data_IF_918766544958
#
_entry.id   IF_918766544958
#
_cell.length_a   1.000
_cell.length_b   1.000
_cell.length_c   1.000
_cell.angle_alpha   90.00
_cell.angle_beta   90.00
_cell.angle_gamma   90.00
#
_symmetry.space_group_name_H-M   'P 1'
#
loop_
_entity.id
_entity.type
_entity.pdbx_description
1 polymer ?
#
# COMPACT_ATOMS: atom_id res chain seq x y z
N UNK A 1 -1.46 -2.89 -31.87
CA UNK A 1 -1.28 -4.12 -31.59
C UNK A 1 -1.83 -3.54 -30.01
N UNK A 2 -2.28 -4.42 -28.86
CA UNK A 2 -2.58 -4.15 -27.31
C UNK A 2 -1.44 -3.73 -26.90
N UNK A 3 -1.09 -2.87 -26.44
CA UNK A 3 0.15 -2.88 -25.62
C UNK A 3 -0.33 -3.25 -23.89
N UNK A 4 0.64 -3.90 -23.65
CA UNK A 4 0.13 -4.31 -21.98
C UNK A 4 1.31 -3.26 -21.07
N UNK A 5 1.19 -3.55 -19.90
CA UNK A 5 2.31 -3.17 -19.00
C UNK A 5 2.78 -4.79 -18.36
N UNK A 6 4.07 -4.55 -17.64
CA UNK A 6 4.41 -5.35 -16.98
C UNK A 6 5.57 -4.71 -15.74
N UNK A 7 5.38 -5.45 -14.63
CA UNK A 7 6.16 -4.82 -13.21
C UNK A 7 7.81 -5.77 -13.95
N UNK A 8 9.19 -4.87 -13.80
CA UNK A 8 10.30 -5.04 -14.56
C UNK A 8 11.31 -4.64 -13.07
N UNK A 9 10.79 -4.24 -11.76
CA UNK A 9 11.92 -3.90 -10.87
C UNK A 9 10.77 -3.75 -9.60
N UNK A 10 11.18 -3.97 -8.85
CA UNK A 10 10.46 -3.74 -7.44
C UNK A 10 11.81 -2.81 -5.94
N UNK A 11 11.04 -2.49 -5.56
CA UNK A 11 11.77 -1.77 -4.56
C UNK A 11 10.84 -1.51 -2.99
N UNK A 12 11.62 -1.71 -1.33
CA UNK A 12 10.90 -1.38 -0.54
C UNK A 12 12.05 -0.85 0.30
N UNK A 13 11.57 -0.07 1.15
CA UNK A 13 12.07 0.84 2.17
C UNK A 13 11.30 1.16 3.61
N UNK A 14 11.46 0.28 5.26
CA UNK A 14 10.84 0.58 6.30
C UNK A 14 12.02 1.55 6.60
N UNK A 15 11.68 2.30 7.78
CA UNK A 15 12.53 3.29 8.97
C UNK A 15 12.93 2.23 9.62
N UNK A 16 14.57 3.00 9.79
CA UNK A 16 15.34 1.75 10.61
C UNK A 16 14.93 1.49 12.25
N UNK A 17 14.10 2.54 12.80
CA UNK A 17 13.42 2.77 13.97
C UNK A 17 12.63 1.49 13.80
N UNK A 18 13.00 0.05 14.67
CA UNK A 18 11.91 -1.07 14.84
C UNK A 18 10.97 -0.78 16.00
N UNK A 19 9.99 -1.05 15.98
CA UNK A 19 8.96 -0.38 17.30
C UNK A 19 8.67 -2.50 17.43
N UNK A 20 8.93 -2.83 18.58
CA UNK A 20 8.13 -4.43 19.16
C UNK A 20 7.06 -4.14 19.64
N UNK A 21 6.05 -4.96 19.84
CA UNK A 21 4.90 -4.61 20.73
C UNK A 21 5.68 -4.46 22.05
N UNK A 22 6.83 -5.17 22.96
CA UNK A 22 7.09 -4.72 24.30
C UNK A 22 7.67 -3.40 24.22
N UNK A 23 8.02 -2.61 23.34
CA UNK A 23 8.84 -1.14 23.06
C UNK A 23 7.79 -0.56 23.01
N UNK A 24 6.59 -0.54 22.40
CA UNK A 24 5.57 -0.05 21.68
C UNK A 24 4.42 0.19 23.82
N UNK A 25 3.97 -1.04 24.24
CA UNK A 25 3.60 -1.20 25.62
C UNK A 25 4.41 -0.42 26.41
N UNK A 26 5.71 -0.72 26.76
CA UNK A 26 6.40 0.64 27.30
C UNK A 26 6.19 2.00 27.41
N UNK A 27 5.97 2.25 26.03
CA UNK A 27 5.66 3.51 25.72
C UNK A 27 4.43 4.09 25.81
N UNK A 28 3.72 3.30 25.76
CA UNK A 28 2.01 3.64 25.71
C UNK A 28 1.89 4.00 27.35
N UNK A 29 2.24 2.90 28.23
CA UNK A 29 2.10 3.08 29.92
C UNK A 29 2.48 4.16 30.59
N UNK A 30 3.15 4.94 29.67
CA UNK A 30 4.28 6.16 30.52
C UNK A 30 2.58 7.43 30.21
N UNK A 31 2.02 7.29 28.96
CA UNK A 31 0.95 7.85 29.17
C UNK A 31 -0.99 7.49 29.42
N UNK A 32 -0.33 6.14 30.67
CA UNK A 32 -1.33 5.45 31.41
C UNK A 32 -2.23 4.45 30.16
N UNK A 33 -1.93 4.13 29.65
CA UNK A 33 -2.67 3.10 28.19
C UNK A 33 -1.88 1.92 28.53
N UNK A 34 -3.03 0.89 29.02
CA UNK A 34 -2.51 -0.31 29.10
C UNK A 34 -2.98 -0.99 28.10
N UNK A 35 -2.37 -1.94 27.54
CA UNK A 35 -2.03 -3.00 26.28
C UNK A 35 -0.95 -4.13 26.93
N UNK A 36 -0.84 -5.06 26.09
CA UNK A 36 0.21 -6.39 26.06
C UNK A 36 0.16 -6.80 24.61
N UNK A 37 1.62 -7.66 24.31
CA UNK A 37 1.81 -8.28 23.29
C UNK A 37 0.95 -9.50 22.65
N UNK A 38 0.47 -9.79 24.34
CA UNK A 38 -0.05 -10.79 23.26
C UNK A 38 -2.18 -10.41 22.75
N UNK A 39 -2.04 -9.08 23.58
CA UNK A 39 -3.60 -9.05 23.56
C UNK A 39 -3.28 -7.96 21.75
N UNK A 40 -2.55 -7.48 21.57
CA UNK A 40 -1.97 -6.76 19.90
C UNK A 40 -1.66 -7.79 19.17
N UNK A 41 -1.37 -9.00 19.50
CA UNK A 41 -0.49 -10.42 18.64
C UNK A 41 -2.14 -11.51 17.80
N UNK A 42 -2.80 -11.36 18.55
CA UNK A 42 -4.20 -12.35 19.32
C UNK A 42 -5.47 -11.51 18.21
N UNK A 43 -5.21 -10.15 18.20
CA UNK A 43 -6.10 -9.50 17.31
C UNK A 43 -5.51 -9.10 16.05
N UNK A 44 -4.12 -8.68 16.11
CA UNK A 44 -3.59 -8.17 14.58
C UNK A 44 -2.79 -9.10 13.82
N UNK A 45 -2.30 -9.96 14.44
CA UNK A 45 -0.99 -11.30 14.17
C UNK A 45 -0.06 -9.94 13.56
N UNK A 46 -0.13 -8.49 14.63
CA UNK A 46 1.08 -7.66 14.41
C UNK A 46 2.43 -7.76 15.72
N UNK A 47 3.42 -8.08 15.56
CA UNK A 47 4.66 -8.58 16.18
C UNK A 47 5.59 -6.99 16.27
N UNK A 48 5.51 -6.29 15.29
CA UNK A 48 6.36 -4.85 15.31
C UNK A 48 6.20 -4.22 14.31
N UNK A 49 6.16 -2.86 14.02
CA UNK A 49 6.16 -1.90 13.23
C UNK A 49 7.89 -1.12 13.06
N UNK A 50 7.57 -0.02 12.14
CA UNK A 50 8.30 0.96 12.15
C UNK A 50 8.34 2.48 11.78
N UNK A 51 8.43 3.28 12.56
CA UNK A 51 8.30 4.50 12.94
C UNK A 51 9.52 5.52 12.15
N UNK A 52 9.19 6.50 11.18
CA UNK A 52 9.76 7.66 10.80
C UNK A 52 10.90 8.38 11.80
N UNK A 53 11.96 8.98 11.46
CA UNK A 53 12.00 10.05 12.51
C UNK A 53 11.70 11.72 12.21
N UNK A 54 11.43 12.25 12.79
CA UNK A 54 10.39 13.32 13.05
C UNK A 54 10.83 14.43 11.52
N UNK A 55 12.01 14.10 11.21
CA UNK A 55 12.38 15.22 9.95
C UNK A 55 12.22 14.04 8.73
N UNK A 56 11.73 12.76 8.89
CA UNK A 56 11.45 11.93 7.70
C UNK A 56 10.42 12.11 7.29
N UNK A 57 9.71 12.38 5.81
CA UNK A 57 9.01 12.49 4.86
C UNK A 57 8.55 11.21 4.15
N UNK A 58 7.40 10.95 3.51
CA UNK A 58 6.87 10.08 2.76
C UNK A 58 7.71 9.93 1.63
N UNK A 59 8.07 11.38 0.93
CA UNK A 59 8.73 11.15 -0.02
C UNK A 59 10.09 11.14 -0.09
N UNK A 60 11.01 10.78 1.43
CA UNK A 60 12.07 10.72 2.01
C UNK A 60 12.09 8.75 1.89
N UNK A 61 11.13 8.05 2.43
CA UNK A 61 10.67 7.12 2.44
C UNK A 61 10.57 6.35 0.64
N UNK A 62 9.70 7.32 -0.23
CA UNK A 62 9.25 6.96 -1.13
C UNK A 62 10.75 6.72 -2.12
N UNK A 63 11.70 7.85 -1.80
CA UNK A 63 12.93 8.03 -2.34
C UNK A 63 14.21 6.87 -2.15
N UNK A 64 13.96 6.50 -1.41
CA UNK A 64 14.83 4.90 -0.76
C UNK A 64 14.18 3.80 -1.39
N UNK A 65 12.57 3.68 -1.42
CA UNK A 65 12.43 2.49 -2.52
C UNK A 65 12.42 2.82 -3.64
N UNK A 66 12.40 3.57 -4.49
CA UNK A 66 12.07 3.98 -5.64
C UNK A 66 13.40 4.15 -6.43
N UNK A 67 14.64 4.24 -5.49
CA UNK A 67 15.85 3.41 -5.98
C UNK A 67 16.30 2.11 -6.09
N UNK A 68 15.88 1.93 -5.22
CA UNK A 68 15.98 0.08 -5.35
C UNK A 68 14.94 -0.36 -6.53
N UNK A 69 13.79 0.22 -6.59
CA UNK A 69 12.85 -0.03 -7.99
C UNK A 69 13.51 -0.05 -9.15
N UNK A 70 14.29 0.92 -9.65
CA UNK A 70 15.16 1.37 -10.13
C UNK A 70 16.08 0.73 -10.54
N UNK A 71 17.10 0.33 -9.61
CA UNK A 71 17.90 -0.55 -9.96
C UNK A 71 17.43 -1.63 -10.20
N UNK A 72 16.49 -2.29 -9.41
CA UNK A 72 16.04 -3.58 -9.80
C UNK A 72 15.37 -3.85 -11.34
N UNK A 73 14.63 -2.72 -11.79
CA UNK A 73 14.53 -2.89 -13.58
C UNK A 73 15.51 -2.39 -14.29
N UNK A 74 16.82 -2.08 -13.72
CA UNK A 74 18.23 -1.86 -14.70
C UNK A 74 17.75 -0.60 -15.39
N UNK A 75 17.04 0.47 -14.87
CA UNK A 75 16.93 1.50 -15.69
C UNK A 75 17.10 2.66 -14.30
N UNK A 76 17.24 3.81 -15.16
CA UNK A 76 18.27 5.52 -14.51
C UNK A 76 16.70 6.06 -14.30
N UNK A 77 17.08 7.03 -13.51
CA UNK A 77 15.50 8.04 -13.45
C UNK A 77 15.33 8.67 -14.37
N UNK A 78 16.37 9.21 -15.64
CA UNK A 78 15.91 9.85 -16.66
C UNK A 78 15.33 8.82 -17.73
N UNK A 79 15.13 7.75 -17.40
CA UNK A 79 13.93 7.05 -18.46
C UNK A 79 12.70 6.68 -18.09
N UNK A 80 12.45 7.57 -16.83
CA UNK A 80 10.97 7.29 -16.34
C UNK A 80 10.04 8.56 -17.12
N UNK A 81 9.18 8.50 -17.45
CA UNK A 81 7.97 9.15 -18.16
C UNK A 81 6.45 9.10 -17.65
N UNK A 82 6.43 8.50 -16.23
CA UNK A 82 5.91 9.15 -15.19
C UNK A 82 5.78 8.39 -13.88
N UNK A 83 5.39 9.78 -13.24
CA UNK A 83 5.46 9.33 -11.17
C UNK A 83 4.35 8.93 -10.78
N UNK A 84 3.64 8.48 -10.02
CA UNK A 84 2.55 8.31 -9.34
C UNK A 84 3.04 8.02 -7.60
N UNK A 85 2.49 8.91 -6.93
CA UNK A 85 2.63 8.06 -5.90
C UNK A 85 1.12 8.01 -4.87
N UNK A 86 1.16 6.96 -4.28
CA UNK A 86 -0.11 6.23 -3.25
C UNK A 86 0.54 7.18 -1.91
N UNK A 87 -0.33 8.07 -1.55
CA UNK A 87 -0.40 8.48 -0.05
C UNK A 87 -1.64 8.86 0.58
N UNK A 88 -1.68 9.34 2.02
CA UNK A 88 -2.38 9.76 2.48
C UNK A 88 -1.85 10.92 3.74
N UNK A 89 -0.11 10.60 3.88
CA UNK A 89 0.74 11.62 4.67
C UNK A 89 1.28 11.94 3.81
N UNK A 90 1.12 12.87 2.86
CA UNK A 90 1.91 13.75 2.39
C UNK A 90 2.95 14.53 2.69
N UNK A 91 3.88 15.24 2.06
CA UNK A 91 4.81 15.64 3.00
C UNK A 91 4.73 17.31 3.08
N UNK A 92 3.56 17.80 2.48
CA UNK A 92 2.86 19.10 2.82
C UNK A 92 1.17 19.05 1.71
N UNK A 93 1.05 19.95 1.48
CA UNK A 93 -0.26 19.96 1.02
C UNK A 93 -0.40 20.27 0.18
N UNK A 94 0.52 21.19 -0.92
CA UNK A 94 1.30 21.09 -2.35
C UNK A 94 2.69 21.48 -1.96
N UNK A 95 3.58 21.12 -3.33
CA UNK A 95 3.56 20.39 -4.47
C UNK A 95 2.86 18.61 -3.81
N UNK A 96 2.74 18.09 -4.98
CA UNK A 96 2.73 16.32 -4.69
C UNK A 96 3.94 15.37 -4.09
N UNK A 97 3.93 15.13 -3.49
CA UNK A 97 5.04 13.80 -3.29
C UNK A 97 5.86 13.41 -4.23
N UNK A 98 4.75 13.06 -5.59
CA UNK A 98 5.41 12.49 -6.81
C UNK A 98 6.65 14.13 -7.23
N UNK A 99 6.00 15.15 -7.35
CA UNK A 99 6.73 16.26 -7.65
C UNK A 99 7.64 16.22 -6.94
N UNK A 100 7.94 16.21 -5.68
CA UNK A 100 9.19 15.87 -4.63
C UNK A 100 10.04 14.94 -5.00
N UNK A 101 9.39 13.90 -5.05
CA UNK A 101 10.39 12.63 -5.42
C UNK A 101 11.04 12.61 -6.49
N UNK A 102 10.51 13.37 -7.80
CA UNK A 102 10.54 13.70 -9.17
C UNK A 102 12.24 14.51 -8.77
N UNK A 103 11.90 15.27 -8.25
CA UNK A 103 13.04 16.62 -8.19
C UNK A 103 14.54 15.51 -7.44
N UNK A 104 14.01 14.84 -6.08
CA UNK A 104 14.70 14.07 -5.77
C UNK A 104 15.42 13.11 -6.15
N UNK A 105 15.27 12.67 -7.53
CA UNK A 105 15.38 11.37 -8.29
C UNK A 105 15.70 11.91 -9.28
N UNK A 106 15.91 13.47 -9.80
CA UNK A 106 16.33 13.58 -11.13
C UNK A 106 15.92 13.44 -12.07
N UNK A 107 14.69 12.84 -12.13
CA UNK A 107 13.80 12.48 -13.26
C UNK A 107 12.52 13.75 -13.81
N UNK A 108 13.24 14.32 -14.08
CA UNK A 108 12.69 15.99 -14.27
C UNK A 108 11.81 15.81 -15.51
N UNK A 109 10.55 16.04 -15.91
CA UNK A 109 9.76 16.68 -17.31
C UNK A 109 8.81 15.07 -17.53
N UNK A 110 8.71 14.59 -16.91
CA UNK A 110 7.52 13.32 -16.56
C UNK A 110 6.63 14.07 -16.35
N UNK A 111 5.01 13.39 -16.53
CA UNK A 111 3.97 13.83 -14.98
C UNK A 111 4.39 13.43 -13.87
N UNK A 112 4.25 14.20 -12.82
CA UNK A 112 4.06 13.50 -11.81
C UNK A 112 3.28 14.02 -10.68
N UNK A 113 2.15 13.06 -10.05
CA UNK A 113 1.17 13.30 -8.98
C UNK A 113 0.94 12.04 -8.31
N UNK A 114 -0.02 12.29 -7.49
CA UNK A 114 -0.25 11.61 -6.17
C UNK A 114 -1.92 10.93 -6.60
N UNK A 115 -1.82 9.66 -5.89
CA UNK A 115 -3.58 9.37 -5.82
C UNK A 115 -3.64 8.92 -4.25
N UNK A 116 -4.73 9.48 -3.83
CA UNK A 116 -5.27 9.08 -2.55
C UNK A 116 -6.71 8.26 -2.55
N UNK A 117 -5.90 7.39 -2.46
CA UNK A 117 -7.34 6.13 -1.78
C UNK A 117 -6.72 5.33 -0.71
N UNK A 118 -6.00 6.16 0.40
CA UNK A 118 -5.79 5.64 1.69
C UNK A 118 -5.22 3.87 1.36
N UNK A 119 -5.22 3.00 2.12
CA UNK A 119 -4.97 1.32 2.15
C UNK A 119 -4.72 0.73 0.51
N UNK A 120 -5.56 1.50 0.04
CA UNK A 120 -5.87 0.97 -1.40
C UNK A 120 -5.44 1.53 -2.58
N UNK A 121 -4.50 2.84 -2.26
CA UNK A 121 -4.55 3.64 -2.95
C UNK A 121 -2.83 3.03 -4.24
N UNK A 122 -2.31 1.71 -3.55
CA UNK A 122 -1.50 1.86 -4.40
C UNK A 122 -2.18 0.74 -5.81
N UNK A 123 -3.27 -0.13 -5.26
CA UNK A 123 -3.87 -1.13 -6.37
C UNK A 123 -4.60 0.06 -7.32
N UNK A 124 -5.09 1.45 -6.86
CA UNK A 124 -5.49 2.81 -7.87
C UNK A 124 -4.02 3.04 -8.85
N UNK A 125 -3.25 3.53 -7.91
CA UNK A 125 -2.09 4.19 -8.47
C UNK A 125 -1.25 2.98 -9.88
N UNK A 126 -1.42 1.59 -9.33
CA UNK A 126 -0.91 0.46 -10.53
C UNK A 126 -2.02 0.36 -11.43
N UNK A 127 -3.06 0.88 -11.33
CA UNK A 127 -4.37 1.07 -12.43
C UNK A 127 -4.05 2.12 -13.40
N UNK A 128 -3.95 3.38 -12.62
CA UNK A 128 -4.11 4.35 -13.27
C UNK A 128 -2.71 4.06 -14.63
N UNK A 129 -1.72 3.68 -13.93
CA UNK A 129 -0.24 3.87 -14.52
C UNK A 129 -0.53 2.50 -15.60
N UNK A 130 -0.99 1.53 -15.44
CA UNK A 130 -1.44 0.75 -16.54
C UNK A 130 -2.41 1.32 -18.21
N UNK A 131 -2.99 1.78 -17.26
CA UNK A 131 -4.32 2.43 -18.18
C UNK A 131 -3.37 3.66 -19.40
N UNK A 132 -2.59 4.69 -18.03
CA UNK A 132 -1.93 5.51 -19.28
C UNK A 132 -0.30 4.72 -20.15
N UNK A 133 0.37 3.68 -19.39
CA UNK A 133 0.83 2.65 -20.58
C UNK A 133 0.30 2.03 -21.81
N UNK A 134 -1.07 1.45 -21.32
CA UNK A 134 -1.70 0.88 -22.53
C UNK A 134 -2.35 2.00 -23.61
N UNK A 135 -2.55 3.28 -23.60
CA UNK A 135 -3.08 4.11 -24.19
C UNK A 135 -1.66 4.96 -24.90
N UNK A 136 -0.62 4.58 -24.78
CA UNK A 136 0.49 5.54 -24.76
C UNK A 136 1.14 6.84 -24.39
N UNK A 137 0.07 7.43 -23.53
CA UNK A 137 1.04 8.38 -22.74
C UNK A 137 2.04 8.09 -21.99
N UNK A 138 2.38 6.94 -21.38
CA UNK A 138 3.66 6.57 -20.93
C UNK A 138 3.73 5.38 -21.33
N UNK A 139 5.22 5.36 -21.50
CA UNK A 139 6.21 4.29 -21.64
C UNK A 139 6.52 3.41 -20.51
N UNK A 140 7.47 3.77 -19.24
CA UNK A 140 7.85 3.42 -18.01
C UNK A 140 7.71 4.22 -17.19
N UNK A 141 6.61 3.81 -16.15
CA UNK A 141 6.10 4.40 -15.06
C UNK A 141 6.80 4.09 -13.73
N UNK A 142 7.17 4.71 -12.56
CA UNK A 142 6.83 4.57 -11.45
C UNK A 142 6.23 4.83 -10.43
N UNK A 143 5.99 4.02 -9.72
CA UNK A 143 4.53 3.85 -8.65
C UNK A 143 4.98 3.44 -7.68
N UNK A 144 4.52 4.09 -6.51
CA UNK A 144 5.40 4.42 -5.37
C UNK A 144 3.71 4.06 -4.50
N UNK A 145 4.06 3.18 -3.29
CA UNK A 145 3.13 4.12 -1.95
C UNK A 145 3.94 4.05 -1.08
N UNK A 146 3.92 5.09 -0.07
CA UNK A 146 4.53 5.64 0.85
C UNK A 146 4.03 6.74 1.76
N UNK A 147 4.06 6.21 3.20
CA UNK A 147 3.49 6.61 4.19
C UNK A 147 4.09 6.39 5.46
N UNK A 148 3.75 7.72 6.29
CA UNK A 148 4.59 8.30 7.63
C UNK A 148 3.16 8.35 8.74
N UNK A 149 2.50 6.94 8.71
CA UNK A 149 1.17 7.01 9.48
C UNK A 149 1.13 7.22 10.47
N UNK A 150 2.16 7.07 11.05
CA UNK A 150 2.69 7.43 12.59
C UNK A 150 2.29 9.24 13.02
N UNK A 151 2.60 9.66 12.24
CA UNK A 151 2.12 11.33 12.51
C UNK A 151 1.08 11.48 12.28
N UNK A 152 0.12 10.47 11.98
CA UNK A 152 -1.68 10.76 12.38
C UNK A 152 -2.45 9.97 13.05
N UNK A 153 -1.54 9.13 14.11
CA UNK A 153 -2.13 8.13 14.94
C UNK A 153 -2.31 8.74 16.24
N UNK A 154 -3.55 8.89 16.98
CA UNK A 154 -3.89 8.98 18.58
C UNK A 154 -3.33 8.07 19.47
N UNK A 155 -1.74 8.22 20.62
CA UNK A 155 -0.82 7.40 20.90
C UNK A 155 -2.17 7.14 22.75
N UNK A 156 -3.02 7.88 22.34
CA UNK A 156 -4.28 7.47 23.48
C UNK A 156 -5.18 6.90 23.05
N UNK A 157 -5.62 6.56 21.68
CA UNK A 157 -6.07 5.19 21.41
C UNK A 157 -5.33 4.04 21.06
N UNK A 158 -5.55 2.97 22.01
CA UNK A 158 -5.15 1.66 21.53
C UNK A 158 -5.33 0.80 20.71
N UNK A 159 -6.66 1.20 20.46
CA UNK A 159 -7.02 0.00 19.38
C UNK A 159 -6.53 0.68 17.55
N UNK A 160 -6.19 1.88 17.62
CA UNK A 160 -5.46 2.64 16.53
C UNK A 160 -4.05 2.82 16.47
N UNK A 161 -3.27 2.96 17.18
CA UNK A 161 -2.05 3.32 17.23
C UNK A 161 -1.17 1.93 17.42
N UNK A 162 -1.78 0.60 17.78
CA UNK A 162 -0.96 -0.48 17.81
C UNK A 162 -1.12 -0.68 16.59
N UNK A 163 -1.98 -0.25 15.35
CA UNK A 163 -1.96 -1.60 13.92
C UNK A 163 -0.84 -0.68 13.25
N UNK A 164 -0.99 0.17 13.08
CA UNK A 164 0.28 1.04 12.12
C UNK A 164 1.98 1.46 11.75
N UNK A 165 2.03 1.25 11.40
CA UNK A 165 3.67 2.02 11.12
C UNK A 165 4.11 2.47 9.54
N UNK A 166 5.07 2.55 9.26
CA UNK A 166 6.00 3.74 8.46
C UNK A 166 6.12 2.77 7.17
N UNK A 167 6.59 3.24 6.34
CA UNK A 167 7.36 3.06 4.96
C UNK A 167 6.76 3.08 3.66
N UNK A 168 7.80 2.31 2.94
CA UNK A 168 7.75 2.80 1.26
C UNK A 168 8.06 1.92 0.59
N UNK A 169 7.05 1.40 -0.47
CA UNK A 169 7.34 0.23 -1.55
C UNK A 169 7.34 0.82 -3.03
N UNK A 170 7.66 0.47 -4.16
CA UNK A 170 8.02 1.07 -5.04
C UNK A 170 7.90 -0.36 -6.26
N UNK A 171 7.56 -0.04 -7.54
CA UNK A 171 7.60 -1.05 -8.63
C UNK A 171 8.10 0.12 -10.14
N UNK A 172 8.58 -0.38 -10.67
CA UNK A 172 8.53 -0.14 -12.40
C UNK A 172 8.10 -1.01 -13.44
N UNK A 173 7.10 0.09 -13.68
CA UNK A 173 6.12 -0.62 -14.60
C UNK A 173 6.39 -0.41 -16.19
N UNK A 174 6.97 -1.00 -17.31
CA UNK A 174 6.98 -1.32 -18.59
C UNK A 174 6.02 -1.53 -19.49
N UNK A 175 6.24 -0.99 -20.54
CA UNK A 175 5.28 -1.26 -22.03
C UNK A 175 5.76 -2.41 -22.08
N UNK A 176 4.71 -3.33 -23.20
CA UNK A 176 5.23 -4.52 -23.19
C UNK A 176 3.91 -4.87 -24.00
N UNK A 177 5.05 -5.74 -25.37
CA UNK A 177 3.93 -7.08 -25.80
C UNK A 177 3.54 -7.83 -25.43
N UNK A 178 3.56 -8.33 -24.20
CA UNK A 178 2.93 -9.69 -23.48
C UNK A 178 2.20 -9.37 -22.46
N UNK A 179 1.20 -10.08 -22.15
CA UNK A 179 0.67 -9.22 -21.01
C UNK A 179 1.54 -9.41 -19.57
N UNK A 180 1.49 -8.56 -18.41
CA UNK A 180 1.97 -8.31 -17.25
C UNK A 180 0.19 -8.30 -16.17
N UNK A 181 0.41 -6.73 -16.54
CA UNK A 181 -1.23 -6.27 -15.91
C UNK A 181 -2.35 -7.25 -16.74
N UNK A 182 -3.23 -8.09 -16.48
CA UNK A 182 -4.22 -8.77 -17.06
C UNK A 182 -5.45 -8.12 -16.30
N UNK A 183 -5.90 -7.59 -15.51
CA UNK A 183 -7.17 -6.76 -15.60
C UNK A 183 -6.68 -6.47 -14.26
N UNK A 184 -7.99 -5.10 -14.22
CA UNK A 184 -8.07 -4.26 -12.59
C UNK A 184 -9.45 -4.45 -12.20
N UNK A 185 -9.98 -3.98 -11.19
CA UNK A 185 -11.34 -3.54 -10.88
C UNK A 185 -10.91 -2.80 -9.44
N UNK A 186 -11.81 -1.44 -9.49
CA UNK A 186 -11.95 -0.58 -8.47
C UNK A 186 -12.80 0.10 -8.44
N UNK A 187 -13.38 0.24 -6.74
CA UNK A 187 -14.69 1.03 -6.10
C UNK A 187 -14.17 1.84 -5.37
N UNK A 188 -14.88 2.08 -5.12
CA UNK A 188 -15.58 3.61 -3.78
C UNK A 188 -17.11 3.63 -3.69
N UNK A 189 -17.35 3.43 -1.92
CA UNK A 189 -18.69 3.93 -1.54
C UNK A 189 -18.75 4.78 -0.81
N UNK A 190 -18.91 6.07 -1.45
CA UNK A 190 -18.82 7.49 -0.26
C UNK A 190 -19.64 7.19 1.39
N UNK A 191 -20.63 6.75 0.96
CA UNK A 191 -21.22 6.74 2.31
C UNK A 191 -20.76 6.10 3.71
N UNK A 192 -19.78 5.34 3.74
CA UNK A 192 -18.72 5.01 4.37
C UNK A 192 -17.67 6.09 5.10
N UNK A 193 -17.30 7.17 4.87
CA UNK A 193 -16.56 7.61 4.84
C UNK A 193 -16.19 8.11 6.08
N UNK A 194 -16.78 7.76 7.11
CA UNK A 194 -16.87 8.51 8.70
C UNK A 194 -16.67 7.13 9.51
N UNK A 195 -16.14 5.70 8.89
CA UNK A 195 -16.03 4.61 9.32
C UNK A 195 -14.61 4.22 9.82
N UNK A 196 -13.44 5.41 8.55
CA UNK A 196 -12.14 5.30 9.08
C UNK A 196 -11.75 6.63 7.81
N UNK A 197 -11.37 7.39 9.03
CA UNK A 197 -11.02 9.17 8.36
C UNK A 197 -9.85 9.56 9.17
N UNK A 198 -9.26 10.79 8.68
CA UNK A 198 -8.53 12.14 9.86
C UNK A 198 -9.71 13.01 9.06
N UNK A 199 -10.43 13.69 10.14
CA UNK A 199 -11.42 14.89 10.14
C UNK A 199 -10.51 16.19 9.71
N UNK A 200 -9.39 16.39 10.15
CA UNK A 200 -8.73 17.67 10.14
C UNK A 200 -8.06 17.84 8.77
N UNK A 201 -8.37 19.20 8.38
CA UNK A 201 -7.69 19.99 6.78
C UNK A 201 -7.23 21.67 7.53
N UNK A 202 -6.45 21.81 6.84
CA UNK A 202 -5.18 23.20 6.74
C UNK A 202 -6.79 24.27 6.01
N UNK A 203 -6.84 25.26 6.94
CA UNK A 203 -7.75 26.39 6.80
C UNK A 203 -7.63 27.39 7.29
N UNK A 204 -6.99 28.81 6.67
CA UNK A 204 -6.62 30.17 7.36
C UNK A 204 -5.31 29.85 8.38
N UNK A 205 -4.27 29.24 7.92
CA UNK A 205 -3.07 28.67 8.28
C UNK A 205 -3.35 27.92 9.87
N UNK A 206 -4.36 27.60 9.66
CA UNK A 206 -4.80 26.53 11.11
C UNK A 206 -5.28 25.17 10.78
N UNK A 207 -5.06 24.42 11.55
CA UNK A 207 -5.67 23.05 11.80
C UNK A 207 -6.92 23.05 11.98
N UNK A 208 -7.85 22.79 11.52
CA UNK A 208 -9.48 22.76 11.53
C UNK A 208 -10.11 21.12 11.34
N UNK A 209 -10.71 21.00 12.58
CA UNK A 209 -11.18 19.65 12.88
C UNK A 209 -10.34 18.85 13.78
N UNK A 210 -10.36 17.19 13.59
CA UNK A 210 -9.25 16.19 14.60
C UNK A 210 -8.20 16.14 13.01
N UNK A 211 -7.10 16.09 13.41
CA UNK A 211 -5.78 15.99 12.86
C UNK A 211 -6.17 14.81 13.11
N UNK A 212 -6.28 13.50 13.98
CA UNK A 212 -5.84 12.45 13.82
C UNK A 212 -6.69 11.44 13.53
N UNK A 213 -6.42 9.78 13.20
CA UNK A 213 -7.26 9.21 12.84
C UNK A 213 -8.18 8.40 13.71
N UNK A 214 -8.75 8.74 13.01
CA UNK A 214 -10.21 7.97 13.65
C UNK A 214 -10.94 6.69 12.80
N UNK A 215 -11.33 5.48 13.82
CA UNK A 215 -11.71 4.25 13.14
C UNK A 215 -12.90 3.37 14.34
N UNK A 216 -13.90 2.77 13.18
CA UNK A 216 -14.69 1.92 13.75
C UNK A 216 -14.17 0.57 13.31
N UNK A 217 -13.54 0.15 13.85
CA UNK A 217 -12.44 -1.39 13.73
C UNK A 217 -13.31 -2.56 13.22
N UNK A 218 -14.76 -2.57 13.90
CA UNK A 218 -15.55 -3.67 13.56
C UNK A 218 -16.45 -3.34 12.51
N UNK A 219 -16.72 -1.93 11.51
CA UNK A 219 -17.62 -1.40 10.66
C UNK A 219 -16.37 -2.05 9.68
N UNK A 220 -15.01 -1.38 9.54
CA UNK A 220 -14.15 -2.16 8.69
C UNK A 220 -13.78 -2.89 8.21
N UNK A 221 -13.67 -4.03 9.64
CA UNK A 221 -13.57 -5.73 9.10
C UNK A 221 -14.67 -6.59 8.43
N UNK A 222 -15.77 -5.95 8.65
CA UNK A 222 -16.77 -6.40 8.12
C UNK A 222 -17.31 -6.12 6.36
N UNK A 223 -16.74 -4.62 6.49
CA UNK A 223 -17.04 -4.23 4.97
C UNK A 223 -15.91 -4.80 3.90
N UNK A 224 -14.70 -5.00 4.62
CA UNK A 224 -13.55 -5.35 4.19
C UNK A 224 -13.76 -6.20 3.34
N UNK A 225 -13.90 -7.40 4.27
CA UNK A 225 -14.30 -9.26 4.00
C UNK A 225 -14.78 -8.96 2.93
N UNK A 226 -16.24 -8.59 3.41
CA UNK A 226 -17.26 -8.55 1.62
C UNK A 226 -16.61 -8.36 0.42
N UNK A 227 -15.88 -6.85 0.22
CA UNK A 227 -15.55 -6.04 -0.77
C UNK A 227 -14.54 -6.41 -1.22
N UNK A 228 -13.54 -7.30 -0.62
CA UNK A 228 -12.36 -7.65 -1.32
C UNK A 228 -12.31 -8.80 -1.79
N UNK A 229 -13.62 -9.43 -1.28
CA UNK A 229 -13.95 -11.50 -2.32
C UNK A 229 -14.52 -11.00 -3.28
N UNK A 230 -14.61 -9.29 -3.78
CA UNK A 230 -15.98 -9.18 -4.48
C UNK A 230 -15.16 -8.71 -6.04
N UNK A 231 -13.80 -7.57 -5.53
CA UNK A 231 -13.30 -7.49 -6.36
C UNK A 231 -12.45 -8.13 -6.86
N UNK A 232 -11.76 -9.33 -6.07
CA UNK A 232 -10.76 -10.24 -6.69
C UNK A 232 -11.74 -11.10 -7.38
N UNK A 233 -13.16 -11.71 -7.33
CA UNK A 233 -13.73 -11.95 -8.39
C UNK A 233 -13.98 -11.54 -9.38
N UNK A 234 -14.32 -10.36 -9.59
CA UNK A 234 -14.78 -9.76 -10.92
C UNK A 234 -12.99 -9.42 -11.37
N UNK A 235 -12.11 -9.15 -10.93
CA UNK A 235 -10.58 -9.20 -11.76
C UNK A 235 -10.26 -10.28 -11.98
N UNK A 236 -10.58 -11.56 -11.37
CA UNK A 236 -10.50 -13.29 -12.23
C UNK A 236 -11.36 -12.84 -13.63
N UNK A 237 -12.65 -13.08 -13.18
CA UNK A 237 -13.57 -13.00 -14.06
C UNK A 237 -13.23 -11.98 -15.64
N UNK A 238 -12.47 -10.46 -15.11
CA UNK A 238 -12.30 -10.33 -16.41
C UNK A 238 -10.78 -10.59 -17.46
N UNK A 239 -10.43 -11.26 -16.74
CA UNK A 239 -9.06 -12.25 -17.02
C UNK A 239 -9.35 -13.06 -17.69
N UNK A 240 -10.86 -13.92 -17.37
CA UNK A 240 -10.96 -15.61 -17.60
C UNK A 240 -10.51 -15.98 -16.82
N UNK A 241 -10.01 -15.92 -15.60
CA UNK A 241 -9.55 -17.01 -14.41
C UNK A 241 -10.89 -17.03 -13.23
N UNK A 242 -9.79 -18.18 -12.44
CA UNK A 242 -10.57 -18.34 -12.18
C UNK A 242 -9.73 -18.80 -9.99
N UNK A 243 -10.16 -18.79 -9.05
CA UNK A 243 -9.11 -19.12 -7.95
C UNK A 243 -8.03 -19.82 -7.67
N UNK A 244 -8.45 -21.01 -9.13
CA UNK A 244 -7.17 -21.39 -8.83
C UNK A 244 -6.08 -21.16 -10.19
N UNK A 245 -6.26 -20.29 -10.38
CA UNK A 245 -5.01 -19.82 -11.10
C UNK A 245 -4.07 -18.59 -10.56
N UNK A 246 -4.41 -18.64 -9.52
CA UNK A 246 -3.81 -17.84 -8.42
C UNK A 246 -2.62 -18.27 -7.52
N UNK A 247 -1.72 -18.35 -7.77
CA UNK A 247 -0.11 -18.48 -7.63
C UNK A 247 -0.44 -17.78 -5.74
N UNK A 248 -0.56 -16.48 -6.04
CA UNK A 248 -0.07 -15.90 -4.50
C UNK A 248 -0.74 -15.16 -4.54
N UNK A 249 -1.45 -14.62 -3.65
CA UNK A 249 -2.40 -13.48 -2.76
C UNK A 249 -1.83 -12.26 -1.82
N UNK A 250 -1.43 -11.11 -2.73
CA UNK A 250 -0.82 -10.07 -1.62
C UNK A 250 -1.73 -9.18 -1.72
N UNK A 251 -2.51 -9.21 -0.09
CA UNK A 251 -3.39 -8.65 -0.28
C UNK A 251 -2.53 -7.17 0.59
N UNK A 252 -3.57 -5.82 0.74
CA UNK A 252 -3.38 -5.11 1.60
C UNK A 252 -2.47 -5.86 3.42
N UNK A 253 -1.89 -5.38 3.85
CA UNK A 253 -1.68 -6.03 5.60
C UNK A 253 -1.88 -5.13 6.55
N UNK A 254 -3.33 -4.98 6.57
CA UNK A 254 -3.91 -4.63 7.75
C UNK A 254 -4.23 -5.15 8.92
N UNK A 255 -4.31 -6.30 9.22
CA UNK A 255 -4.67 -7.20 9.95
C UNK A 255 -5.07 -9.05 9.58
N UNK A 256 -4.06 -10.08 9.77
CA UNK A 256 -3.68 -10.92 10.07
C UNK A 256 -5.24 -11.93 9.89
N UNK A 257 -6.48 -11.39 10.46
CA UNK A 257 -7.55 -11.90 10.24
C UNK A 257 -8.32 -11.51 9.13
N UNK A 258 -8.20 -10.47 8.79
CA UNK A 258 -8.98 -9.69 7.61
C UNK A 258 -8.33 -10.73 5.88
N UNK A 259 -7.10 -10.58 6.43
CA UNK A 259 -6.26 -11.80 5.38
C UNK A 259 -6.51 -13.07 5.33
N UNK A 260 -6.92 -14.18 6.23
CA UNK A 260 -7.08 -15.38 6.84
C UNK A 260 -8.53 -15.02 6.00
N UNK A 261 -9.46 -14.44 6.35
CA UNK A 261 -10.70 -14.24 5.96
C UNK A 261 -10.74 -14.11 4.61
N UNK A 262 -10.32 -13.54 3.93
CA UNK A 262 -10.25 -12.94 2.26
C UNK A 262 -9.66 -14.31 1.82
N UNK A 263 -8.61 -15.08 1.98
CA UNK A 263 -7.82 -16.26 1.68
C UNK A 263 -8.94 -17.56 1.48
N UNK A 264 -9.52 -17.56 2.90
CA UNK A 264 -10.71 -18.62 3.13
C UNK A 264 -11.83 -18.55 1.86
N UNK A 265 -12.32 -17.25 1.68
CA UNK A 265 -13.32 -16.58 0.82
C UNK A 265 -12.94 -16.86 -0.69
N UNK A 266 -11.54 -16.78 -1.08
CA UNK A 266 -11.06 -17.31 -2.59
C UNK A 266 -10.32 -18.99 -2.54
N UNK A 267 -10.78 -19.28 -1.10
CA UNK A 267 -10.43 -20.91 -1.46
C UNK A 267 -8.89 -21.22 -1.22
N UNK A 268 -7.82 -19.92 -0.62
CA UNK A 268 -6.80 -20.22 -1.15
C UNK A 268 -6.37 -20.74 0.46
N UNK A 269 -5.26 -21.45 0.44
CA UNK A 269 -4.56 -22.01 1.95
C UNK A 269 -3.33 -20.75 2.14
N UNK A 270 -3.41 -20.39 3.42
CA UNK A 270 -2.45 -19.27 3.86
C UNK A 270 -1.28 -19.28 3.39
N UNK A 271 -0.76 -20.23 3.03
CA UNK A 271 0.71 -21.24 2.43
C UNK A 271 1.17 -19.76 0.97
N UNK A 272 -0.36 -19.90 0.24
CA UNK A 272 -0.19 -18.75 -0.99
C UNK A 272 -0.42 -17.57 -0.58
N UNK A 273 -0.40 -16.91 0.41
CA UNK A 273 -0.67 -15.78 0.79
C UNK A 273 0.68 -14.99 1.52
N UNK A 274 0.93 -14.08 0.67
CA UNK A 274 2.17 -13.15 1.50
C UNK A 274 1.99 -12.43 2.42
N UNK A 275 2.69 -12.90 3.63
CA UNK A 275 2.14 -11.93 5.03
C UNK A 275 3.62 -11.30 5.36
N UNK A 276 3.33 -10.19 5.67
CA UNK A 276 4.65 -9.48 6.33
C UNK A 276 3.86 -8.76 7.39
N UNK A 277 2.64 -8.39 7.50
CA UNK A 277 1.94 -7.40 8.85
C UNK A 277 2.64 -7.41 9.94
N UNK A 278 3.14 -9.00 10.52
CA UNK A 278 3.72 -9.59 12.06
C UNK A 278 4.97 -8.35 11.97
N UNK A 279 6.04 -8.05 10.94
CA UNK A 279 6.96 -7.13 11.19
C UNK A 279 6.38 -6.08 10.93
N UNK A 280 6.15 -5.91 10.03
CA UNK A 280 5.88 -4.28 9.13
C UNK A 280 4.67 -3.13 9.42
N UNK A 281 3.67 -4.17 10.40
CA UNK A 281 2.44 -3.04 10.99
C UNK A 281 1.40 -3.15 9.67
N UNK A 282 0.55 -2.15 9.72
CA UNK A 282 -0.27 -1.53 8.81
C UNK A 282 0.42 -0.30 8.28
N UNK A 283 1.14 -0.49 7.09
CA UNK A 283 1.42 0.92 6.02
C UNK A 283 1.33 0.88 5.13
N UNK A 284 -0.44 1.22 5.41
CA UNK A 284 -1.35 2.09 4.71
C UNK A 284 -1.04 1.55 3.17
N UNK A 285 -0.95 2.67 1.98
CA UNK A 285 -0.67 2.54 0.41
C UNK A 285 0.84 1.53 0.49
N UNK A 286 1.41 2.00 1.53
CA UNK A 286 2.68 1.13 1.51
C UNK A 286 2.83 -0.34 1.40
N UNK A 287 1.71 -0.79 1.89
CA UNK A 287 1.75 -2.25 2.58
C UNK A 287 1.70 -3.02 1.27
N UNK A 288 1.20 -2.95 0.56
CA UNK A 288 1.14 -3.59 -1.23
C UNK A 288 2.31 -4.11 -1.68
N UNK A 289 3.08 -2.86 -1.71
CA UNK A 289 4.47 -3.05 -2.89
C UNK A 289 5.04 -3.19 -1.79
N UNK A 290 5.37 -3.10 -0.21
CA UNK A 290 6.43 -3.84 0.62
C UNK A 290 6.57 -5.19 0.73
N UNK A 291 5.15 -5.58 0.72
CA UNK A 291 5.17 -7.20 0.71
C UNK A 291 5.29 -8.00 -0.75
N UNK A 292 5.07 -6.94 -1.96
CA UNK A 292 5.64 -7.51 -2.96
C UNK A 292 7.04 -7.41 -3.45
N UNK A 293 8.24 -6.56 -2.85
CA UNK A 293 9.50 -6.60 -2.75
C UNK A 293 9.83 -7.49 -2.03
N UNK A 294 9.48 -7.74 -0.56
CA UNK A 294 9.88 -8.44 0.03
C UNK A 294 9.40 -10.13 -0.64
N UNK A 295 8.37 -10.32 -1.22
CA UNK A 295 8.26 -11.86 -1.59
C UNK A 295 9.40 -12.06 -2.47
N UNK A 296 9.10 -11.11 -4.13
CA UNK A 296 10.12 -10.96 -4.81
C UNK A 296 11.89 -11.34 -4.29
N UNK A 297 12.29 -10.71 -3.51
CA UNK A 297 13.63 -10.57 -2.56
C UNK A 297 14.13 -11.94 -2.17
N UNK A 298 13.16 -12.40 -0.92
CA UNK A 298 13.26 -14.32 -0.59
C UNK A 298 12.68 -14.96 -1.85
N UNK A 299 12.57 -14.52 -2.98
CA UNK A 299 12.14 -15.90 -4.15
C UNK A 299 10.60 -17.03 -3.56
N UNK A 300 10.15 -16.09 -2.74
CA UNK A 300 8.85 -16.79 -2.36
C UNK A 300 7.95 -16.89 -3.45
N UNK A 301 8.11 -15.19 -4.10
CA UNK A 301 7.21 -15.41 -5.58
C UNK A 301 7.85 -15.12 -6.39
N UNK A 302 8.14 -15.93 -7.65
CA UNK A 302 8.75 -16.29 -9.06
C UNK A 302 8.08 -15.14 -9.97
N UNK A 303 9.13 -15.22 -11.45
CA UNK A 303 9.01 -14.55 -12.44
C UNK A 303 7.69 -15.79 -13.06
N UNK A 304 7.01 -15.39 -13.65
CA UNK A 304 6.06 -15.87 -14.47
C UNK A 304 4.89 -16.43 -13.75
N UNK A 305 4.96 -16.40 -12.32
CA UNK A 305 3.62 -16.33 -11.48
C UNK A 305 2.54 -15.53 -11.34
N UNK A 306 1.17 -15.63 -11.36
CA UNK A 306 -0.05 -15.03 -11.20
C UNK A 306 -0.28 -14.59 -9.92
N UNK A 307 -0.03 -13.37 -9.71
CA UNK A 307 -0.45 -12.39 -8.62
C UNK A 307 -1.60 -11.92 -8.45
N UNK A 308 -2.82 -11.72 -7.33
CA UNK A 308 -3.75 -10.95 -6.99
C UNK A 308 -3.19 -10.55 -6.29
N UNK A 309 -3.33 -8.88 -6.35
CA UNK A 309 -3.05 -7.80 -4.89
C UNK A 309 -4.07 -7.36 -5.20
N UNK A 310 -4.59 -6.73 -3.73
CA UNK A 310 -6.17 -6.34 -3.58
C UNK A 310 -5.78 -5.07 -2.27
N UNK A 311 -6.23 -4.64 -2.08
CA UNK A 311 -6.28 -2.97 -1.07
C UNK A 311 -8.06 -2.86 -0.64
N UNK A 312 -8.04 -2.42 0.59
CA UNK A 312 -9.12 -1.50 1.13
C UNK A 312 -8.80 -0.66 1.89
N UNK A 313 -9.19 0.04 1.95
CA UNK A 313 -9.23 1.78 2.64
C UNK A 313 -10.32 2.79 3.21
N UNK A 314 -9.52 3.84 4.24
CA UNK A 314 -10.89 4.99 4.16
C UNK A 314 -11.26 5.76 2.60
N UNK A 315 -12.57 6.26 2.78
CA UNK A 315 -13.25 6.81 1.90
C UNK A 315 -14.86 5.97 1.55
N UNK A 316 -15.32 5.30 1.45
CA UNK A 316 -14.46 3.51 1.71
C UNK A 316 -14.29 3.06 0.39
N UNK A 317 -12.56 2.84 0.04
CA UNK A 317 -12.03 2.37 -1.47
C UNK A 317 -11.05 0.85 -1.38
N UNK A 318 -12.01 0.40 -2.06
CA UNK A 318 -11.02 -0.62 -2.79
C UNK A 318 -11.04 -1.35 -4.17
N UNK A 319 -10.35 -2.11 -3.99
CA UNK A 319 -9.63 -2.73 -5.93
C UNK A 319 -8.87 -4.01 -5.72
N UNK A 320 -8.95 -4.75 -6.59
CA UNK A 320 -7.51 -5.93 -7.07
C UNK A 320 -7.41 -5.57 -8.62
N UNK A 321 -5.83 -6.07 -8.14
CA UNK A 321 -5.17 -5.89 -9.54
C UNK A 321 -4.76 -7.46 -9.67
N UNK A 322 -4.89 -7.98 -10.96
CA UNK A 322 -4.39 -9.27 -11.58
C UNK A 322 -3.11 -9.09 -12.58
N UNK A 323 -2.22 -10.16 -12.09
CA UNK A 323 -0.97 -9.76 -12.65
C UNK A 323 0.05 -11.10 -12.93
N UNK A 324 0.64 -10.91 -13.90
CA UNK A 324 1.96 -11.87 -13.99
C UNK A 324 3.09 -11.15 -13.53
N UNK A 325 4.36 -11.75 -12.88
CA UNK A 325 5.25 -11.08 -12.59
C UNK A 325 6.40 -11.67 -13.66
#
# INVERSE_FOLDING_TARGET
>A
MRRYSRITGTGSYLPPRRVTNADLVAELAQSGIQTSDEWIVERTGIRARHFAAPDVTSGDLGLEAARKALEAAGCKPQDIDLIIVATSTPDMVFPSVACILQNKLGANGCPAFDVQAVCSGFVYALTVADAMIQTGAAKRALVVGAEVFSRILDFKDRTTCVLFGDGAGAVVLEASDTPGILASDLHADGQYVGILCVPGNVSGGEVLGDPLLKMDGQAVFKLAVGVLEKAARATLAKANLTDADIDWLIPHQANIRIMQSTAKKLKLSMDKVVVTVDQHGNTSAASIPLALDHAVRTGQVKKGETLLLEGVGGGFTWGAVLLKL
#
